data_IF_899180568233
#
_entry.id   IF_899180568233
#
_cell.length_a   1.000
_cell.length_b   1.000
_cell.length_c   1.000
_cell.angle_alpha   90.00
_cell.angle_beta   90.00
_cell.angle_gamma   90.00
#
_symmetry.space_group_name_H-M   'P 1'
#
loop_
_entity.id
_entity.type
_entity.pdbx_description
1 polymer ?
#
# COMPACT_ATOMS: atom_id res chain seq x y z
N UNK A 1 8.62 -11.35 -5.79
CA UNK A 1 8.38 -11.83 -4.32
C UNK A 1 8.75 -10.23 -3.62
N UNK A 2 9.95 -10.16 -3.71
CA UNK A 2 10.38 -9.15 -2.26
C UNK A 2 9.60 -7.70 -2.54
N UNK A 3 9.16 -7.31 -3.68
CA UNK A 3 8.25 -5.62 -3.67
C UNK A 3 6.93 -6.04 -2.83
N UNK A 4 6.67 -7.20 -3.12
CA UNK A 4 5.10 -7.53 -2.68
C UNK A 4 5.41 -7.69 -0.96
N UNK A 5 6.35 -8.69 -0.61
CA UNK A 5 6.66 -8.21 0.92
C UNK A 5 7.01 -6.59 0.99
N UNK A 6 7.58 -6.12 0.46
CA UNK A 6 7.71 -4.59 0.85
C UNK A 6 6.28 -3.88 0.84
N UNK A 7 5.87 -4.00 -0.05
CA UNK A 7 3.78 -3.48 -0.17
C UNK A 7 3.50 -4.22 1.49
N UNK A 8 3.36 -5.59 1.21
CA UNK A 8 2.38 -6.13 2.82
C UNK A 8 3.02 -5.43 4.21
N UNK A 9 4.20 -5.44 4.37
CA UNK A 9 4.71 -4.88 5.45
C UNK A 9 4.78 -3.43 5.40
N UNK A 10 4.17 -2.70 4.54
CA UNK A 10 3.90 -1.04 4.60
C UNK A 10 2.63 -0.72 5.22
N UNK A 11 1.68 -1.92 4.27
CA UNK A 11 0.37 -2.12 4.77
C UNK A 11 0.01 -2.61 6.21
N UNK A 12 0.87 -3.43 6.80
CA UNK A 12 0.29 -3.39 8.69
C UNK A 12 1.14 -2.45 9.27
N UNK A 13 1.65 -1.74 8.80
CA UNK A 13 1.83 -0.63 9.51
C UNK A 13 0.81 0.26 9.53
N UNK A 14 -0.41 0.51 8.74
CA UNK A 14 -0.77 1.64 8.48
C UNK A 14 -2.04 1.42 9.77
N UNK A 15 -2.12 2.05 10.60
CA UNK A 15 -3.00 2.18 11.76
C UNK A 15 -4.71 2.21 11.28
N UNK A 16 -5.09 0.99 11.47
CA UNK A 16 -6.32 1.05 11.27
C UNK A 16 -7.50 1.61 11.34
N UNK A 17 -7.13 2.72 12.68
CA UNK A 17 -8.69 3.36 12.83
C UNK A 17 -8.47 5.00 12.81
N UNK A 18 -7.13 5.43 12.16
CA UNK A 18 -7.05 6.55 12.16
C UNK A 18 -7.42 7.07 10.76
N UNK A 19 -7.32 6.55 9.78
CA UNK A 19 -8.22 6.46 8.67
C UNK A 19 -8.12 5.60 7.63
N UNK A 20 -9.56 5.27 7.25
CA UNK A 20 -9.98 4.29 6.43
C UNK A 20 -9.06 3.73 4.92
N UNK A 21 -9.41 4.95 4.83
CA UNK A 21 -8.43 5.36 2.73
C UNK A 21 -6.97 4.93 3.03
N UNK A 22 -6.15 5.43 3.97
CA UNK A 22 -5.07 4.99 3.83
C UNK A 22 -3.96 3.94 3.45
N UNK A 23 -4.72 2.95 3.76
CA UNK A 23 -4.23 1.62 3.29
C UNK A 23 -4.36 1.23 1.84
N UNK A 24 -6.10 1.63 1.50
CA UNK A 24 -6.23 1.92 0.28
C UNK A 24 -5.36 2.90 -1.06
N UNK A 25 -5.08 3.95 -0.53
CA UNK A 25 -4.01 5.12 -0.92
C UNK A 25 -2.44 4.51 -1.27
N UNK A 26 -2.02 3.71 -0.36
CA UNK A 26 -0.56 2.65 -0.58
C UNK A 26 -0.85 1.92 -1.67
N UNK A 27 -2.26 1.18 -1.62
CA UNK A 27 -2.32 0.15 -2.79
C UNK A 27 -2.38 0.86 -4.54
N UNK A 28 -3.25 1.91 -4.42
CA UNK A 28 -3.03 3.06 -5.32
C UNK A 28 -1.74 3.85 -5.90
N UNK A 29 -1.44 3.98 -4.81
CA UNK A 29 0.37 4.79 -4.90
C UNK A 29 1.04 3.54 -5.54
N UNK A 30 1.00 2.12 -5.40
CA UNK A 30 1.77 0.85 -5.90
C UNK A 30 1.22 0.59 -6.93
N UNK A 31 0.43 0.64 -7.08
CA UNK A 31 -0.21 0.26 -8.68
C UNK A 31 0.03 1.35 -9.50
N UNK A 32 0.38 2.66 -9.65
CA UNK A 32 0.76 3.34 -10.18
C UNK A 32 1.66 3.14 -10.53
N UNK A 33 2.73 3.40 -10.00
CA UNK A 33 4.06 2.75 -10.01
C UNK A 33 4.88 1.68 -10.74
N UNK A 34 3.53 0.57 -10.46
CA UNK A 34 4.00 -0.71 -11.36
C UNK A 34 3.23 -1.01 -12.36
N UNK A 35 2.17 0.47 -12.79
CA UNK A 35 1.64 0.26 -14.66
C UNK A 35 1.57 1.16 -15.11
N UNK A 36 2.44 1.93 -14.73
CA UNK A 36 2.81 3.01 -15.65
C UNK A 36 1.07 3.87 -16.35
N UNK A 37 0.37 3.97 -15.25
CA UNK A 37 -1.05 4.44 -15.52
C UNK A 37 -1.32 6.16 -15.16
#
# INVERSE_FOLDING_TARGET
MQELSALTRRLVSIPSHGDETAAGDAIESWLDEQTDA
#
